data_IF_166772710250
#
_entry.id   IF_166772710250
#
_cell.length_a   1.000
_cell.length_b   1.000
_cell.length_c   1.000
_cell.angle_alpha   90.00
_cell.angle_beta   90.00
_cell.angle_gamma   90.00
#
_symmetry.space_group_name_H-M   'P 1'
#
loop_
_entity.id
_entity.type
_entity.pdbx_description
1 polymer ?
#
# COMPACT_ATOMS: atom_id res chain seq x y z
N UNK A 1 3.25 17.34 -1.37
CA UNK A 1 3.45 15.58 -1.10
C UNK A 1 2.40 15.74 0.22
N UNK A 2 0.93 15.45 0.13
CA UNK A 2 0.27 15.06 1.11
C UNK A 2 0.90 14.37 2.26
N UNK A 3 1.06 14.77 3.40
CA UNK A 3 1.38 13.81 4.59
C UNK A 3 1.21 12.80 5.26
N UNK A 4 -0.47 12.23 4.50
CA UNK A 4 -1.05 11.20 4.85
C UNK A 4 -0.38 9.92 3.78
N UNK A 5 -0.08 10.39 2.48
CA UNK A 5 0.38 9.31 1.47
C UNK A 5 1.59 8.72 2.20
N UNK A 6 2.63 9.57 2.47
CA UNK A 6 4.26 8.72 2.58
C UNK A 6 4.09 7.90 3.99
N UNK A 7 3.08 7.75 4.80
CA UNK A 7 2.74 7.28 5.80
C UNK A 7 2.25 5.76 5.79
N UNK A 8 0.76 5.77 4.60
CA UNK A 8 0.69 4.60 4.25
C UNK A 8 1.38 3.63 3.91
N UNK A 9 2.28 4.22 2.93
CA UNK A 9 3.26 3.25 2.36
C UNK A 9 4.21 2.85 2.96
N UNK A 10 4.85 3.79 3.65
CA UNK A 10 6.03 3.76 4.68
C UNK A 10 5.25 2.41 6.22
N UNK A 11 4.42 2.31 6.42
CA UNK A 11 3.48 1.43 6.97
C UNK A 11 3.53 0.48 6.69
N UNK A 12 3.53 0.19 5.29
CA UNK A 12 3.12 -1.37 4.31
C UNK A 12 4.20 -1.50 4.64
N UNK A 13 5.74 -1.11 3.85
CA UNK A 13 6.77 -1.24 4.07
C UNK A 13 7.61 -2.06 5.63
N UNK A 14 7.19 -1.33 6.26
CA UNK A 14 7.58 -2.19 7.67
C UNK A 14 7.01 -2.88 8.16
N UNK A 15 5.98 -3.19 7.87
CA UNK A 15 5.01 -4.39 8.36
C UNK A 15 5.40 -5.46 6.85
N UNK A 16 5.51 -5.37 6.15
CA UNK A 16 6.36 -6.07 5.22
C UNK A 16 7.55 -6.93 5.61
N UNK A 17 8.02 -5.67 6.01
CA UNK A 17 9.86 -6.30 6.63
C UNK A 17 9.72 -7.21 7.94
N UNK A 18 8.95 -6.62 8.83
CA UNK A 18 8.42 -7.55 9.68
C UNK A 18 7.30 -8.85 9.86
N UNK A 19 7.23 -9.32 8.25
CA UNK A 19 6.67 -10.18 8.15
C UNK A 19 5.11 -10.17 8.59
N UNK A 20 4.60 -9.38 8.67
CA UNK A 20 3.35 -8.79 9.40
C UNK A 20 2.27 -8.48 8.01
N UNK A 21 2.58 -10.04 7.43
CA UNK A 21 1.99 -9.41 5.56
C UNK A 21 0.71 -9.43 5.60
N UNK A 22 -0.52 -9.38 6.32
CA UNK A 22 -1.86 -9.40 6.37
C UNK A 22 -1.90 -7.54 6.88
N UNK A 23 -0.74 -6.83 7.94
CA UNK A 23 -0.89 -5.71 8.33
C UNK A 23 -0.69 -4.93 6.64
N UNK A 24 0.44 -5.55 6.73
CA UNK A 24 1.20 -5.22 5.33
C UNK A 24 0.25 -4.20 3.86
N UNK A 25 -0.54 -5.59 4.24
CA UNK A 25 -1.64 -5.50 2.95
C UNK A 25 -2.37 -4.67 2.95
N UNK A 26 -2.86 -4.39 4.22
CA UNK A 26 -4.23 -3.42 4.51
C UNK A 26 -3.46 -1.73 4.43
N UNK A 27 -2.25 -1.48 4.55
CA UNK A 27 -1.60 -0.01 4.61
C UNK A 27 -1.68 -0.05 2.89
N UNK A 28 -0.96 -1.14 1.95
CA UNK A 28 -1.01 -0.76 1.28
C UNK A 28 -2.33 -0.87 -0.22
N UNK A 29 -3.20 -1.24 0.84
CA UNK A 29 -4.70 -1.19 0.40
C UNK A 29 -4.91 0.60 0.68
N UNK A 30 -4.70 0.85 1.83
CA UNK A 30 -5.11 2.71 2.07
C UNK A 30 -4.53 3.20 1.40
N UNK A 31 -3.24 2.77 0.93
CA UNK A 31 -2.53 3.94 -0.40
C UNK A 31 -2.88 3.91 -1.50
N UNK A 32 -3.16 2.91 -1.70
CA UNK A 32 -4.02 2.89 -3.22
C UNK A 32 -5.25 3.51 -2.97
N UNK A 33 -5.95 3.51 -2.18
CA UNK A 33 -7.41 4.45 -1.87
C UNK A 33 -7.08 5.63 -1.75
N UNK A 34 -6.59 5.90 -1.19
CA UNK A 34 -5.48 7.35 -1.31
C UNK A 34 -5.54 7.71 -2.61
N UNK A 35 -4.11 7.19 -3.19
CA UNK A 35 -4.17 7.75 -4.81
C UNK A 35 -5.11 7.40 -5.64
N UNK A 36 -6.07 6.50 -5.38
CA UNK A 36 -7.32 6.99 -6.22
C UNK A 36 -7.93 8.26 -6.23
N UNK A 37 -8.05 9.45 -4.97
CA UNK A 37 -8.73 10.40 -4.73
C UNK A 37 -8.01 11.27 -5.21
N UNK A 38 -6.55 11.25 -5.15
CA UNK A 38 -5.65 12.38 -4.90
C UNK A 38 -5.20 12.84 -6.13
N UNK A 39 -5.12 14.30 -6.53
CA UNK A 39 -4.65 14.74 -7.57
C UNK A 39 -2.96 14.77 -7.37
N UNK A 40 -2.40 14.28 -8.66
CA UNK A 40 -0.99 14.07 -8.59
C UNK A 40 -0.41 12.40 -8.33
N UNK A 41 -1.48 11.92 -8.14
CA UNK A 41 -1.18 10.28 -8.67
C UNK A 41 -1.71 9.41 -9.62
N UNK A 42 -0.98 9.14 -10.76
CA UNK A 42 -1.03 8.15 -11.84
C UNK A 42 -1.90 6.82 -11.57
N UNK A 43 -2.53 6.41 -12.46
CA UNK A 43 -2.77 5.00 -12.72
C UNK A 43 -1.69 4.03 -11.98
N UNK A 44 -0.53 3.78 -12.79
CA UNK A 44 0.69 3.47 -12.20
C UNK A 44 0.87 3.01 -10.84
N UNK A 45 0.62 4.63 -9.73
CA UNK A 45 0.63 4.20 -8.49
C UNK A 45 -0.76 3.59 -8.15
N UNK A 46 -1.26 3.75 -8.64
CA UNK A 46 -2.49 2.69 -7.75
C UNK A 46 -2.39 1.31 -7.72
N UNK A 47 -2.07 1.28 -9.35
CA UNK A 47 -1.73 -0.46 -9.54
C UNK A 47 -0.70 -1.07 -8.68
N UNK A 48 0.62 0.05 -8.43
CA UNK A 48 1.33 -0.45 -7.48
C UNK A 48 1.36 -0.94 -6.52
N UNK A 49 0.41 -0.35 -5.70
CA UNK A 49 -0.15 -0.53 -4.48
C UNK A 49 -1.21 -1.88 -4.24
N UNK A 50 -1.60 -1.50 -5.32
CA UNK A 50 -3.08 -2.69 -5.22
C UNK A 50 -1.95 -3.95 -5.49
N UNK A 51 -1.13 -3.90 -6.21
CA UNK A 51 -0.17 -5.34 -6.25
C UNK A 51 0.14 -5.74 -5.39
N UNK A 52 0.99 -5.00 -4.16
CA UNK A 52 1.73 -4.91 -3.34
C UNK A 52 0.59 -5.49 -2.83
N UNK A 53 0.04 -4.74 -2.26
CA UNK A 53 -1.39 -5.89 -1.28
C UNK A 53 -2.07 -6.96 -1.62
N UNK A 54 -1.97 -7.59 -2.96
CA UNK A 54 -2.39 -8.52 -3.35
C UNK A 54 -1.50 -9.62 -3.17
N UNK A 55 0.22 -9.22 -3.52
CA UNK A 55 1.30 -10.13 -2.50
C UNK A 55 1.30 -10.66 -1.10
N UNK A 56 0.94 -9.51 -0.02
CA UNK A 56 0.97 -9.65 0.79
C UNK A 56 -0.13 -10.36 1.68
N UNK A 57 -1.29 -10.72 0.26
CA UNK A 57 -2.24 -11.79 0.90
C UNK A 57 -2.25 -12.64 0.23
N UNK A 58 -1.28 -13.03 -0.66
CA UNK A 58 -1.50 -14.43 -1.39
C UNK A 58 -0.38 -15.07 -0.63
N UNK A 59 1.03 -14.51 -0.11
CA UNK A 59 2.16 -15.35 0.12
C UNK A 59 1.32 -15.92 1.88
N UNK A 60 0.11 -16.46 1.86
CA UNK A 60 -0.62 -16.73 2.65
C UNK A 60 -0.75 -18.69 2.48
N UNK A 61 -0.45 -18.64 1.29
CA UNK A 61 -0.30 -20.33 0.93
C UNK A 61 1.07 -20.97 1.35
#
# INVERSE_FOLDING_TARGET
>A
MDLLQGRSERFGQVYEARWKKHIAADYYQKAADFAKVMPGFDKGSVEYYLSKARKMREEKK
#
